data_IF_019804460549
#
_entry.id   IF_019804460549
#
_cell.length_a   1.000
_cell.length_b   1.000
_cell.length_c   1.000
_cell.angle_alpha   90.00
_cell.angle_beta   90.00
_cell.angle_gamma   90.00
#
_symmetry.space_group_name_H-M   'P 1'
#
loop_
_entity.id
_entity.type
_entity.pdbx_description
1 polymer ?
#
# COMPACT_ATOMS: atom_id res chain seq x y z
N UNK A 1 -37.31 -38.19 -6.05
CA UNK A 1 -36.30 -36.99 -6.55
C UNK A 1 -36.11 -36.94 -4.84
N UNK A 2 -35.14 -37.01 -4.33
CA UNK A 2 -34.98 -36.53 -2.85
C UNK A 2 -34.59 -34.97 -2.82
N UNK A 3 -34.92 -34.29 -2.27
CA UNK A 3 -34.49 -32.54 -1.50
C UNK A 3 -33.62 -32.35 -1.03
N UNK A 4 -32.77 -31.81 -0.84
CA UNK A 4 -31.63 -31.49 -0.28
C UNK A 4 -32.18 -30.90 1.34
N UNK A 5 -32.13 -31.42 2.22
CA UNK A 5 -32.24 -30.17 3.42
C UNK A 5 -32.07 -29.52 3.45
N UNK A 6 -32.37 -28.22 4.66
CA UNK A 6 -32.39 -26.92 4.22
C UNK A 6 -30.92 -26.91 5.37
N UNK A 7 -30.78 -28.13 5.60
CA UNK A 7 -29.17 -27.94 7.01
C UNK A 7 -27.95 -28.36 6.04
N UNK A 8 -28.04 -28.73 4.88
CA UNK A 8 -27.13 -29.15 4.49
C UNK A 8 -27.24 -27.73 3.16
N UNK A 9 -27.55 -27.30 2.73
CA UNK A 9 -27.30 -25.80 2.10
C UNK A 9 -26.89 -24.56 2.86
N UNK A 10 -27.33 -24.33 4.11
CA UNK A 10 -26.82 -23.92 5.34
C UNK A 10 -25.15 -24.48 5.71
N UNK A 11 -24.68 -25.24 5.51
CA UNK A 11 -23.37 -26.28 5.77
C UNK A 11 -22.92 -25.86 4.90
N UNK A 12 -23.27 -26.12 3.65
CA UNK A 12 -22.34 -25.17 2.24
C UNK A 12 -22.36 -24.16 2.06
N UNK A 13 -23.14 -22.88 2.55
CA UNK A 13 -22.75 -21.71 2.71
C UNK A 13 -22.31 -20.95 3.56
N UNK A 14 -21.74 -21.98 4.76
CA UNK A 14 -21.15 -21.65 5.87
C UNK A 14 -20.16 -21.90 5.54
N UNK A 15 -19.57 -23.06 4.77
CA UNK A 15 -18.13 -23.18 4.45
C UNK A 15 -17.50 -22.57 3.08
N UNK A 16 -18.47 -22.10 2.11
CA UNK A 16 -17.56 -21.08 1.40
C UNK A 16 -17.34 -19.87 1.91
N UNK A 17 -18.67 -19.37 3.01
CA UNK A 17 -17.90 -18.28 3.42
C UNK A 17 -16.75 -17.90 3.96
N UNK A 18 -16.41 -18.85 4.71
CA UNK A 18 -14.70 -19.17 5.31
C UNK A 18 -13.76 -19.44 4.37
N UNK A 19 -14.18 -20.50 3.38
CA UNK A 19 -13.05 -20.17 2.21
C UNK A 19 -12.93 -18.68 1.61
N UNK A 20 -13.64 -18.19 1.47
CA UNK A 20 -13.70 -16.53 0.84
C UNK A 20 -12.91 -15.41 1.82
N UNK A 21 -13.16 -16.17 3.02
CA UNK A 21 -12.41 -15.20 4.67
C UNK A 21 -10.81 -15.51 4.49
N UNK A 22 -10.33 -16.70 3.82
CA UNK A 22 -8.63 -17.46 4.23
C UNK A 22 -8.03 -16.28 2.49
N UNK A 23 -8.96 -16.36 1.78
CA UNK A 23 -8.55 -15.46 -0.11
C UNK A 23 -8.36 -14.02 0.81
N UNK A 24 -8.77 -13.63 1.35
CA UNK A 24 -8.68 -12.16 2.19
C UNK A 24 -7.25 -11.88 2.80
N UNK A 25 -6.60 -13.18 2.86
CA UNK A 25 -5.26 -13.37 4.28
C UNK A 25 -4.12 -13.32 3.31
N UNK A 26 -4.29 -14.38 1.97
CA UNK A 26 -3.43 -14.50 1.23
C UNK A 26 -2.72 -13.10 0.10
N UNK A 27 -3.55 -12.41 0.13
CA UNK A 27 -3.16 -11.19 -0.46
C UNK A 27 -1.94 -10.61 0.01
N UNK A 28 -1.90 -10.35 1.82
CA UNK A 28 -1.61 -9.55 2.69
C UNK A 28 0.21 -9.49 2.38
N UNK A 29 0.54 -11.12 2.08
CA UNK A 29 2.18 -11.20 2.71
C UNK A 29 3.15 -10.95 1.10
N UNK A 30 2.43 -10.98 -0.41
CA UNK A 30 2.99 -10.75 -1.39
C UNK A 30 3.36 -8.95 -1.05
N UNK A 31 2.56 -8.65 -0.30
CA UNK A 31 2.44 -6.90 -0.65
C UNK A 31 3.44 -6.39 -0.39
N UNK A 32 4.09 -6.99 1.06
CA UNK A 32 5.56 -6.27 1.75
C UNK A 32 6.57 -6.24 0.81
N UNK A 33 6.79 -7.10 -0.45
CA UNK A 33 8.19 -6.89 -0.92
C UNK A 33 7.86 -6.64 -2.47
N UNK A 34 6.66 -5.66 -2.84
CA UNK A 34 6.42 -5.00 -3.95
C UNK A 34 6.13 -2.95 -3.40
N UNK A 35 6.66 -2.67 -4.54
CA UNK A 35 6.38 -1.25 -4.01
C UNK A 35 6.14 -0.50 -5.72
N UNK A 36 5.72 0.64 -5.46
CA UNK A 36 5.30 1.84 -6.90
C UNK A 36 5.90 2.87 -6.38
N UNK A 37 6.65 3.89 -7.92
CA UNK A 37 7.08 5.15 -7.67
C UNK A 37 7.02 5.73 -8.89
N UNK A 38 6.34 7.12 -9.29
CA UNK A 38 6.13 7.53 -10.44
C UNK A 38 7.86 7.56 -11.00
N UNK A 39 8.11 7.18 -12.38
CA UNK A 39 9.32 7.43 -13.17
C UNK A 39 8.71 8.45 -14.65
N UNK A 40 9.83 9.09 -14.64
CA UNK A 40 9.83 10.24 -15.77
C UNK A 40 10.51 9.29 -17.20
N UNK A 41 9.45 8.11 -18.12
CA UNK A 41 9.83 7.59 -18.95
C UNK A 41 10.24 6.13 -18.38
N UNK A 42 10.89 5.40 -19.66
CA UNK A 42 10.89 4.12 -19.32
C UNK A 42 12.42 3.36 -19.70
N UNK A 43 13.08 4.43 -19.68
CA UNK A 43 14.87 4.11 -20.06
C UNK A 43 15.30 3.78 -19.04
N UNK A 44 16.80 3.14 -19.04
CA UNK A 44 17.52 2.51 -18.44
C UNK A 44 17.42 3.14 -16.65
N UNK A 45 18.41 4.41 -17.28
CA UNK A 45 18.21 5.39 -16.24
C UNK A 45 17.70 5.51 -14.83
N UNK A 46 16.21 5.92 -16.02
CA UNK A 46 15.14 6.25 -14.79
C UNK A 46 14.63 4.87 -14.18
N UNK A 47 14.61 3.79 -14.70
CA UNK A 47 14.40 2.47 -14.22
C UNK A 47 15.52 2.29 -13.10
N UNK A 48 16.25 2.57 -12.83
CA UNK A 48 17.63 2.52 -11.66
C UNK A 48 17.11 3.53 -10.93
N UNK A 49 16.80 4.83 -10.69
CA UNK A 49 16.24 5.37 -10.27
C UNK A 49 14.88 4.67 -9.11
N UNK A 50 14.07 4.33 -10.18
CA UNK A 50 12.75 3.96 -9.88
C UNK A 50 13.22 2.70 -9.12
N UNK A 51 13.79 1.46 -9.27
CA UNK A 51 13.90 0.64 -8.45
C UNK A 51 14.84 0.99 -7.03
N UNK A 52 15.81 1.96 -7.47
CA UNK A 52 16.49 2.55 -5.64
C UNK A 52 15.32 3.06 -4.84
N UNK A 53 14.04 3.98 -4.86
CA UNK A 53 13.17 4.38 -4.51
C UNK A 53 12.20 3.29 -3.69
N UNK A 54 11.39 2.48 -5.06
CA UNK A 54 10.80 0.82 -4.41
C UNK A 54 11.49 0.37 -3.72
N UNK A 55 12.78 0.16 -3.75
CA UNK A 55 13.50 -1.15 -2.49
C UNK A 55 13.66 0.13 -1.20
N UNK A 56 13.93 1.20 -1.01
CA UNK A 56 13.65 1.87 0.16
C UNK A 56 12.23 1.90 0.77
N UNK A 57 11.29 1.74 0.06
CA UNK A 57 9.98 1.72 0.03
C UNK A 57 9.56 0.15 0.65
N UNK A 58 10.22 -0.83 -0.19
CA UNK A 58 9.96 -2.16 0.72
C UNK A 58 11.15 -2.51 1.60
N UNK A 59 12.02 -2.13 1.94
CA UNK A 59 12.74 -2.36 3.22
C UNK A 59 12.01 -1.72 4.47
N UNK A 60 11.44 -0.53 4.10
CA UNK A 60 10.07 0.73 5.26
C UNK A 60 9.19 -0.06 5.49
N UNK A 61 8.52 -0.82 3.97
CA UNK A 61 6.93 -1.91 4.40
C UNK A 61 7.31 -3.04 5.09
N UNK A 62 8.69 -3.87 4.61
CA UNK A 62 9.25 -5.02 5.24
C UNK A 62 9.47 -4.97 7.00
N UNK A 63 9.77 -3.61 7.48
CA UNK A 63 10.47 -3.64 8.58
C UNK A 63 9.63 -3.15 9.49
N UNK A 64 8.99 -2.13 9.05
CA UNK A 64 7.56 -1.60 9.53
C UNK A 64 8.81 0.17 10.05
N UNK A 65 9.67 0.23 10.03
CA UNK A 65 10.58 1.07 10.21
C UNK A 65 11.03 2.51 9.49
N UNK A 66 10.50 3.31 9.57
CA UNK A 66 10.07 4.99 8.93
C UNK A 66 11.63 5.65 8.99
N UNK A 67 12.30 5.12 10.22
CA UNK A 67 13.83 5.47 9.65
C UNK A 67 14.96 5.52 8.93
N UNK A 68 14.65 4.19 8.54
CA UNK A 68 15.01 3.82 6.78
C UNK A 68 14.82 4.73 5.79
N UNK A 69 14.04 5.32 6.34
CA UNK A 69 14.14 6.46 4.66
C UNK A 69 15.21 7.26 4.55
N UNK A 70 16.07 7.48 3.62
CA UNK A 70 17.09 8.38 3.48
C UNK A 70 18.13 7.98 4.39
N UNK A 71 18.42 7.07 4.85
CA UNK A 71 19.30 6.34 5.51
C UNK A 71 20.92 5.89 4.61
N UNK A 72 21.92 6.68 4.57
CA UNK A 72 23.18 6.23 3.93
C UNK A 72 23.64 4.82 3.66
N UNK A 73 23.41 4.21 4.74
CA UNK A 73 23.60 2.99 4.40
C UNK A 73 22.99 1.99 3.54
N UNK A 74 22.05 2.36 3.10
CA UNK A 74 20.95 1.95 2.01
C UNK A 74 21.90 2.94 0.58
N UNK A 75 22.75 3.56 0.78
CA UNK A 75 22.94 3.88 -0.87
C UNK A 75 23.97 2.88 -1.61
N UNK A 76 24.82 2.03 -0.88
CA UNK A 76 24.91 0.93 -1.71
C UNK A 76 24.01 -0.14 -2.44
N UNK A 77 23.13 -0.45 -1.42
CA UNK A 77 22.02 -1.44 -2.20
C UNK A 77 21.41 -1.10 -2.88
N UNK A 78 21.09 0.44 -2.98
CA UNK A 78 20.05 1.12 -3.89
C UNK A 78 20.90 1.49 -5.19
N UNK A 79 22.19 1.52 -5.28
CA UNK A 79 22.49 1.61 -6.69
C UNK A 79 22.97 0.00 -7.16
N UNK A 80 22.86 -0.68 -6.49
CA UNK A 80 22.07 -2.08 -7.10
C UNK A 80 21.08 -3.16 -6.76
N UNK A 81 19.69 -1.91 -6.66
CA UNK A 81 18.56 -2.52 -6.94
C UNK A 81 18.16 -3.51 -7.84
N UNK A 82 18.70 -3.22 -8.84
CA UNK A 82 18.19 -4.16 -10.01
C UNK A 82 17.92 -5.39 -9.46
N UNK A 83 19.49 -6.50 -8.95
CA UNK A 83 19.55 -7.25 -9.08
C UNK A 83 18.51 -8.04 -7.58
N UNK A 84 17.91 -7.14 -6.83
CA UNK A 84 17.15 -7.84 -6.06
C UNK A 84 15.60 -7.83 -6.59
N UNK A 85 15.76 -6.91 -7.74
CA UNK A 85 13.70 -7.33 -8.56
C UNK A 85 14.04 -8.45 -9.28
N UNK A 86 12.85 -9.01 -9.11
CA UNK A 86 12.68 -10.41 -9.28
C UNK A 86 11.82 -10.19 -10.68
N UNK A 87 10.83 -8.75 -10.67
CA UNK A 87 9.86 -8.53 -12.16
C UNK A 87 9.72 -7.50 -11.74
N UNK A 88 9.24 -6.23 -13.22
CA UNK A 88 8.70 -5.12 -12.68
C UNK A 88 7.58 -5.16 -13.91
N UNK A 89 6.60 -3.70 -14.08
CA UNK A 89 5.79 -3.62 -14.81
C UNK A 89 5.56 -1.98 -14.92
N UNK A 90 5.22 -1.23 -15.89
CA UNK A 90 5.01 0.20 -15.98
C UNK A 90 3.49 0.01 -16.63
N UNK A 91 2.80 1.15 -15.32
CA UNK A 91 1.70 1.76 -16.23
C UNK A 91 1.43 2.87 -16.46
N UNK A 92 0.98 3.98 -17.65
CA UNK A 92 1.00 4.82 -17.71
C UNK A 92 0.01 5.95 -17.00
N UNK A 93 0.72 7.09 -16.12
CA UNK A 93 -0.12 7.63 -15.15
C UNK A 93 -1.26 7.95 -15.21
N UNK A 94 -1.24 8.60 -16.86
CA UNK A 94 -2.26 9.31 -17.33
C UNK A 94 -3.17 8.72 -17.91
N UNK A 95 -3.25 7.48 -18.43
CA UNK A 95 -4.06 6.62 -19.36
C UNK A 95 -4.26 7.16 -21.07
N UNK A 96 -2.57 7.69 -21.36
CA UNK A 96 -3.04 6.75 -22.73
C UNK A 96 -3.10 7.81 -24.31
N UNK A 97 -3.33 9.06 -23.62
CA UNK A 97 -3.55 9.90 -25.14
C UNK A 97 -2.10 10.88 -25.09
N UNK A 98 -2.02 11.30 -25.96
CA UNK A 98 -0.79 12.11 -26.13
C UNK A 98 -1.21 13.53 -26.68
N UNK A 99 -1.18 14.14 -25.35
CA UNK A 99 -1.24 15.75 -25.54
C UNK A 99 -0.10 15.67 -26.38
N UNK A 100 -0.53 16.26 -27.46
CA UNK A 100 0.33 16.98 -28.66
C UNK A 100 0.62 18.30 -27.55
N UNK A 101 2.20 18.55 -27.12
CA UNK A 101 2.17 20.03 -26.26
C UNK A 101 3.25 20.28 -27.71
N UNK A 102 2.86 21.61 -28.25
CA UNK A 102 3.62 22.00 -28.98
C UNK A 102 4.89 22.85 -28.84
N UNK A 103 5.67 21.97 -28.10
CA UNK A 103 6.86 22.51 -27.33
C UNK A 103 8.09 21.69 -27.21
N UNK A 104 7.10 20.25 -27.75
CA UNK A 104 8.63 19.22 -27.64
C UNK A 104 7.48 17.98 -26.18
N UNK A 105 8.46 16.73 -26.99
CA UNK A 105 8.37 15.70 -26.13
C UNK A 105 8.38 16.15 -24.90
N UNK A 106 7.79 16.31 -23.76
CA UNK A 106 8.15 15.61 -22.66
C UNK A 106 7.66 14.39 -22.28
N UNK A 107 9.09 13.78 -21.40
CA UNK A 107 8.61 12.63 -21.14
C UNK A 107 7.73 11.90 -19.95
N UNK A 108 7.16 11.04 -20.74
CA UNK A 108 5.91 10.46 -20.15
C UNK A 108 5.92 10.13 -18.44
N UNK A 109 5.18 10.55 -17.70
CA UNK A 109 5.24 9.83 -16.08
C UNK A 109 4.62 8.51 -16.23
N UNK A 110 5.02 7.55 -15.46
CA UNK A 110 5.20 5.95 -15.76
C UNK A 110 5.18 5.90 -14.09
N UNK A 111 4.15 4.68 -13.93
CA UNK A 111 4.04 3.86 -12.61
C UNK A 111 5.00 2.71 -12.77
N UNK A 112 5.59 3.23 -12.33
CA UNK A 112 6.79 1.74 -12.16
C UNK A 112 6.28 0.85 -10.81
N UNK A 113 5.85 -0.56 -11.08
CA UNK A 113 5.65 -1.07 -10.07
C UNK A 113 6.75 -2.46 -9.90
N UNK A 114 7.32 -2.95 -8.74
CA UNK A 114 8.82 -3.25 -8.58
C UNK A 114 8.18 -4.28 -7.89
N UNK A 115 8.42 -5.90 -7.88
CA UNK A 115 8.23 -7.26 -6.89
C UNK A 115 9.48 -7.59 -6.81
N UNK A 116 10.01 -7.42 -5.76
CA UNK A 116 11.75 -7.55 -5.19
C UNK A 116 11.74 -9.31 -4.67
N UNK A 117 12.93 -9.83 -5.11
CA UNK A 117 13.21 -10.94 -4.04
C UNK A 117 13.08 -10.92 -2.88
N UNK A 118 12.63 -11.66 -1.88
CA UNK A 118 12.26 -11.90 -0.62
C UNK A 118 13.25 -11.84 0.43
N UNK A 119 13.58 -13.06 -0.35
CA UNK A 119 15.28 -13.92 0.42
C UNK A 119 16.54 -12.56 0.15
N UNK A 120 16.43 -11.41 -1.00
CA UNK A 120 17.76 -10.71 -1.22
C UNK A 120 16.84 -9.60 0.20
N UNK A 121 15.81 -8.87 -0.03
CA UNK A 121 15.28 -7.93 1.23
C UNK A 121 15.64 -8.57 2.15
N UNK A 122 15.58 -9.42 2.95
CA UNK A 122 15.52 -9.71 4.00
C UNK A 122 17.19 -9.57 4.53
N UNK A 123 18.06 -9.83 3.20
CA UNK A 123 19.24 -10.49 3.51
C UNK A 123 20.00 -8.83 4.08
N UNK A 124 19.13 -7.91 2.90
CA UNK A 124 19.33 -6.61 3.38
C UNK A 124 19.34 -5.98 4.71
N UNK A 125 17.91 -6.06 5.33
CA UNK A 125 17.71 -5.93 6.62
C UNK A 125 18.68 -6.83 7.58
N UNK A 126 19.06 -7.70 7.45
CA UNK A 126 20.03 -8.54 8.47
C UNK A 126 20.98 -7.85 8.08
N UNK A 127 21.90 -7.21 7.51
CA UNK A 127 23.22 -6.66 7.25
C UNK A 127 22.98 -5.35 7.63
N UNK A 128 21.88 -5.04 7.80
CA UNK A 128 21.14 -3.22 8.58
C UNK A 128 20.95 -3.25 10.31
N UNK A 129 21.56 -4.98 10.53
CA UNK A 129 20.93 -5.02 12.06
C UNK A 129 19.29 -4.78 12.03
N UNK A 130 18.68 -5.15 10.82
CA UNK A 130 17.25 -5.20 11.43
C UNK A 130 16.25 -6.32 10.52
N UNK A 131 15.59 -6.69 11.79
CA UNK A 131 14.52 -7.71 11.58
C UNK A 131 13.38 -7.50 10.76
N UNK A 132 13.06 -8.10 9.85
CA UNK A 132 11.79 -8.16 8.88
C UNK A 132 10.65 -8.30 9.75
N UNK A 133 9.38 -7.92 9.93
CA UNK A 133 8.43 -7.66 10.64
C UNK A 133 7.46 -8.63 9.67
N UNK A 134 7.15 -9.39 9.53
CA UNK A 134 6.33 -11.11 9.10
C UNK A 134 5.52 -11.16 10.19
N UNK A 135 5.73 -10.95 11.12
CA UNK A 135 4.19 -11.43 11.87
C UNK A 135 2.70 -10.22 11.70
N UNK A 136 1.75 -11.20 11.91
CA UNK A 136 0.76 -10.91 12.03
C UNK A 136 0.48 -9.11 12.48
N UNK A 137 0.05 -8.62 11.33
CA UNK A 137 0.12 -6.90 11.66
C UNK A 137 -1.29 -6.86 12.25
N UNK A 138 -1.42 -6.06 13.21
CA UNK A 138 -2.98 -5.06 13.85
C UNK A 138 -3.28 -4.89 12.74
N UNK A 139 -4.74 -4.49 12.51
CA UNK A 139 -5.38 -3.50 11.75
C UNK A 139 -5.88 -2.27 12.42
N UNK A 140 -5.31 -1.41 12.07
CA UNK A 140 -5.13 0.11 12.97
C UNK A 140 -7.23 0.21 12.51
N UNK A 141 -7.98 0.97 13.65
CA UNK A 141 -8.95 1.44 13.66
C UNK A 141 -8.53 3.63 13.13
N UNK A 142 -8.68 4.07 12.52
CA UNK A 142 -8.35 5.58 12.49
C UNK A 142 -9.27 6.33 12.92
N UNK A 143 -9.03 6.94 13.73
CA UNK A 143 -10.13 8.44 13.71
C UNK A 143 -9.34 9.82 13.56
N UNK A 144 -9.45 10.24 12.88
CA UNK A 144 -9.17 11.95 12.59
C UNK A 144 -10.13 13.04 12.07
N UNK A 145 -9.98 13.62 13.17
CA UNK A 145 -10.26 15.26 13.22
C UNK A 145 -9.63 16.05 12.75
N UNK A 146 -10.27 17.01 12.21
CA UNK A 146 -9.58 17.75 11.32
C UNK A 146 -10.25 19.14 11.62
N UNK A 147 -9.53 20.38 12.14
CA UNK A 147 -9.84 21.83 12.01
C UNK A 147 -9.33 22.59 10.60
N UNK A 148 -10.15 23.25 10.35
CA UNK A 148 -9.58 24.15 9.44
C UNK A 148 -10.50 25.98 9.72
N UNK A 149 -10.12 26.59 10.39
CA UNK A 149 -10.49 27.96 11.08
C UNK A 149 -11.20 27.64 12.10
N UNK A 150 -13.04 28.25 11.35
CA UNK A 150 -13.91 27.53 12.42
C UNK A 150 -14.41 26.66 11.88
N UNK A 151 -14.10 25.79 10.58
CA UNK A 151 -14.90 23.97 10.40
C UNK A 151 -14.16 22.87 11.07
N UNK A 152 -14.67 21.84 11.60
CA UNK A 152 -14.20 21.23 12.09
C UNK A 152 -14.72 20.19 11.35
N UNK A 153 -13.99 18.82 10.66
CA UNK A 153 -14.23 17.70 9.97
C UNK A 153 -14.14 16.49 10.37
N UNK A 154 -14.65 15.42 10.35
CA UNK A 154 -13.92 14.53 10.54
C UNK A 154 -13.91 13.43 9.41
N UNK A 155 -12.21 12.85 9.14
CA UNK A 155 -12.19 11.96 7.95
C UNK A 155 -12.94 10.19 7.71
N UNK A 156 -13.81 10.50 7.10
CA UNK A 156 -14.94 9.08 6.90
C UNK A 156 -14.32 8.67 5.38
N UNK A 157 -15.27 7.19 5.07
CA UNK A 157 -14.54 6.38 4.34
C UNK A 157 -15.41 6.74 3.47
N UNK A 158 -16.27 7.08 3.54
CA UNK A 158 -17.64 7.61 2.36
C UNK A 158 -18.06 9.06 2.24
N UNK A 159 -16.87 9.53 2.87
CA UNK A 159 -17.42 11.31 2.46
C UNK A 159 -15.75 12.05 1.36
N UNK A 160 -16.60 11.99 0.07
CA UNK A 160 -15.82 12.80 -0.68
C UNK A 160 -15.69 14.00 -0.32
N UNK A 161 -16.28 14.82 0.69
CA UNK A 161 -15.21 16.04 1.47
C UNK A 161 -14.28 15.64 2.02
N UNK A 162 -13.68 14.75 2.08
CA UNK A 162 -11.94 14.51 3.12
C UNK A 162 -11.43 13.29 1.83
N UNK A 163 -12.10 12.91 0.99
CA UNK A 163 -11.28 11.69 -0.11
C UNK A 163 -9.62 12.25 0.05
N UNK A 164 -9.34 13.70 -0.34
CA UNK A 164 -7.89 13.41 -0.71
C UNK A 164 -7.16 13.37 1.04
N UNK A 165 -7.50 13.64 2.49
CA UNK A 165 -7.53 13.34 3.83
C UNK A 165 -7.33 11.78 3.70
N UNK A 166 -8.75 11.27 3.74
CA UNK A 166 -8.11 9.44 3.24
C UNK A 166 -7.42 8.92 2.57
N UNK A 167 -7.20 9.17 1.47
CA UNK A 167 -6.21 8.93 0.33
C UNK A 167 -4.81 9.01 1.08
N UNK A 168 -4.55 10.27 1.32
CA UNK A 168 -3.03 10.45 1.96
C UNK A 168 -3.02 9.28 3.46
N UNK A 169 -3.92 9.31 4.16
CA UNK A 169 -3.45 7.80 5.55
C UNK A 169 -3.57 6.84 4.85
N UNK A 170 -4.07 6.29 3.61
CA UNK A 170 -4.01 4.91 3.18
C UNK A 170 -2.64 4.97 2.71
N UNK A 171 -1.80 5.87 2.14
CA UNK A 171 -0.80 5.59 1.27
C UNK A 171 0.31 6.02 2.38
N UNK A 172 0.44 6.81 3.73
CA UNK A 172 0.80 6.42 4.52
C UNK A 172 1.42 5.37 5.02
N UNK A 173 0.04 4.79 5.35
CA UNK A 173 -0.49 3.54 5.74
C UNK A 173 0.14 2.04 5.32
N UNK A 174 0.07 2.29 3.85
CA UNK A 174 0.37 1.53 2.75
C UNK A 174 2.14 1.43 2.97
N UNK A 175 2.92 2.58 2.98
CA UNK A 175 4.23 2.94 3.04
C UNK A 175 5.21 1.68 4.49
N UNK A 176 3.85 2.14 5.12
CA UNK A 176 4.32 1.09 6.08
C UNK A 176 3.92 -0.52 6.60
N UNK A 177 3.26 -0.90 5.25
CA UNK A 177 2.88 -1.58 4.92
C UNK A 177 1.63 -2.06 6.12
N UNK A 178 1.22 -0.92 6.81
CA UNK A 178 0.10 -1.39 7.92
C UNK A 178 -1.65 -1.25 7.32
N UNK A 179 -2.32 -2.28 8.00
CA UNK A 179 -4.16 -2.73 7.12
C UNK A 179 -3.74 -1.50 7.70
N UNK A 180 -5.29 -0.56 7.43
CA UNK A 180 -6.34 0.72 8.34
C UNK A 180 -7.38 0.50 7.81
N UNK A 181 -7.75 1.05 8.56
CA UNK A 181 -9.15 0.68 8.18
C UNK A 181 -10.10 2.54 9.21
N UNK A 182 -10.62 2.71 8.22
CA UNK A 182 -11.35 4.51 8.78
C UNK A 182 -12.98 4.15 8.87
N UNK A 183 -13.31 4.51 9.84
CA UNK A 183 -14.82 4.55 10.01
C UNK A 183 -15.90 5.12 8.67
N UNK A 184 -16.67 4.61 8.96
CA UNK A 184 -17.95 5.42 8.01
C UNK A 184 -18.55 6.76 8.51
N UNK A 185 -19.08 7.50 7.81
CA UNK A 185 -19.93 8.80 8.25
C UNK A 185 -21.19 7.81 9.38
N UNK A 186 -21.69 6.80 9.07
CA UNK A 186 -22.75 6.05 10.10
C UNK A 186 -22.01 5.70 11.13
N UNK A 187 -20.83 4.91 11.32
CA UNK A 187 -20.22 4.64 12.46
C UNK A 187 -20.10 5.70 13.39
N UNK A 188 -19.61 6.95 12.74
CA UNK A 188 -19.37 8.11 13.22
C UNK A 188 -20.15 8.74 13.95
N UNK A 189 -21.27 8.87 13.43
CA UNK A 189 -22.44 9.37 14.29
C UNK A 189 -22.69 8.57 15.42
N UNK A 190 -22.70 6.95 15.50
CA UNK A 190 -23.02 6.23 16.71
C UNK A 190 -21.81 6.52 18.05
N UNK A 191 -20.72 6.87 17.49
CA UNK A 191 -19.87 7.42 18.60
C UNK A 191 -20.22 8.65 19.03
N UNK A 192 -21.39 9.13 20.05
CA UNK A 192 -21.61 10.02 20.30
C UNK A 192 -20.43 11.23 20.83
N UNK A 193 -20.50 12.64 20.88
CA UNK A 193 -19.33 13.02 21.12
C UNK A 193 -19.07 13.15 22.67
N UNK A 194 -20.14 12.55 23.55
CA UNK A 194 -20.04 12.49 24.95
C UNK A 194 -18.55 11.77 24.90
N UNK A 195 -18.03 10.54 24.20
CA UNK A 195 -17.26 9.63 24.30
C UNK A 195 -16.03 10.51 24.49
N UNK A 196 -15.41 11.32 23.87
CA UNK A 196 -14.21 12.15 23.34
C UNK A 196 -13.79 12.76 24.18
N UNK A 197 -14.77 13.36 25.30
CA UNK A 197 -14.33 14.75 26.04
C UNK A 197 -13.83 14.20 27.39
#
# INVERSE_FOLDING_TARGET
MRHPSLISAVRLALVAALLWAFAAHAAGENDLYRAQTIVTGQGEANRHIGFASCLEDVLIKASGLLWLAGDPRLDKYEADAASLVRDYTYRDEKGGKPKNDEQGTRDRSFILTADFDEAGVNNVLAALGVKPWLSHRPVLGVLVEMELGAKRFVVASDSGQTDLHRQALLAAAAKRGMPVVIPDTATLTGVAADDLS
#
